data_IF_519718723567
#
_entry.id   IF_519718723567
#
_cell.length_a   1.000
_cell.length_b   1.000
_cell.length_c   1.000
_cell.angle_alpha   90.00
_cell.angle_beta   90.00
_cell.angle_gamma   90.00
#
_symmetry.space_group_name_H-M   'P 1'
#
loop_
_entity.id
_entity.type
_entity.pdbx_description
1 polymer ?
#
# COMPACT_ATOMS: atom_id res chain seq x y z
N UNK A 1 -12.00 -16.96 -3.98
CA UNK A 1 -10.46 -15.91 -4.84
C UNK A 1 -9.18 -16.27 -4.03
N UNK A 2 -8.51 -17.20 -4.48
CA UNK A 2 -6.95 -17.50 -3.83
C UNK A 2 -6.13 -16.71 -4.59
N UNK A 3 -5.37 -15.97 -4.36
CA UNK A 3 -4.11 -15.00 -4.82
C UNK A 3 -3.33 -16.22 -5.05
N UNK A 4 -1.94 -16.74 -6.09
CA UNK A 4 -0.90 -17.88 -5.87
C UNK A 4 -0.35 -17.55 -5.07
N UNK A 5 0.40 -19.11 -4.39
CA UNK A 5 1.48 -18.65 -2.92
C UNK A 5 2.81 -18.30 -3.46
N UNK A 6 3.08 -17.93 -5.14
CA UNK A 6 3.61 -17.13 -5.37
C UNK A 6 3.91 -16.47 -5.52
N UNK A 7 2.82 -15.80 -5.67
CA UNK A 7 2.69 -14.10 -6.02
C UNK A 7 3.49 -13.37 -5.10
N UNK A 8 3.76 -12.13 -5.10
CA UNK A 8 4.97 -11.13 -4.57
C UNK A 8 4.57 -9.61 -5.01
N UNK A 9 3.90 -8.82 -4.72
CA UNK A 9 3.83 -7.46 -5.00
C UNK A 9 5.18 -6.46 -5.52
N UNK A 10 6.28 -7.24 -4.61
CA UNK A 10 7.39 -6.72 -4.71
C UNK A 10 8.05 -6.84 -6.35
N UNK A 11 7.53 -7.98 -6.53
CA UNK A 11 8.03 -8.86 -7.44
C UNK A 11 7.85 -8.24 -8.88
N UNK A 12 5.77 -7.94 -8.55
CA UNK A 12 5.70 -7.18 -9.80
C UNK A 12 5.57 -5.82 -10.32
N UNK A 13 6.11 -5.39 -8.96
CA UNK A 13 6.38 -3.50 -8.99
C UNK A 13 7.92 -3.32 -9.66
N UNK A 14 8.97 -4.55 -9.15
CA UNK A 14 10.70 -4.67 -9.27
C UNK A 14 10.08 -5.03 -11.58
N UNK A 15 9.35 -6.00 -11.81
CA UNK A 15 9.34 -6.62 -13.28
C UNK A 15 9.05 -5.44 -13.82
N UNK A 16 7.59 -4.47 -13.35
CA UNK A 16 7.01 -3.41 -14.03
C UNK A 16 8.22 -2.37 -14.34
N UNK A 17 8.96 -1.80 -13.02
CA UNK A 17 10.28 -0.92 -12.91
C UNK A 17 10.98 -1.27 -14.12
N UNK A 18 11.34 -2.52 -14.00
CA UNK A 18 12.56 -3.32 -14.58
C UNK A 18 12.09 -2.82 -16.48
N UNK A 19 11.32 -3.06 -16.95
CA UNK A 19 10.20 -2.63 -17.99
C UNK A 19 10.07 -1.49 -18.65
N UNK A 20 10.54 -0.52 -17.77
CA UNK A 20 9.51 1.06 -18.01
C UNK A 20 10.56 1.81 -18.30
N UNK A 21 11.05 1.54 -19.13
CA UNK A 21 12.51 2.27 -20.58
C UNK A 21 11.72 3.31 -20.85
N UNK A 22 12.66 4.97 -20.29
CA UNK A 22 12.16 6.29 -20.93
C UNK A 22 12.44 5.86 -22.30
N UNK A 23 11.71 7.08 -23.45
CA UNK A 23 11.54 6.56 -25.21
C UNK A 23 12.34 7.71 -25.54
N UNK A 24 13.24 6.80 -26.53
CA UNK A 24 14.29 7.26 -27.08
C UNK A 24 14.10 8.24 -28.22
N UNK A 25 15.15 8.74 -28.71
CA UNK A 25 14.63 10.08 -29.11
C UNK A 25 14.24 9.88 -31.08
N UNK A 26 14.34 8.78 -31.41
CA UNK A 26 13.79 7.93 -32.33
C UNK A 26 12.39 7.76 -31.98
N UNK A 27 12.18 7.24 -31.06
CA UNK A 27 10.73 6.64 -30.93
C UNK A 27 10.31 7.66 -30.42
N UNK A 28 10.33 8.86 -29.47
CA UNK A 28 9.51 10.04 -29.37
C UNK A 28 9.44 10.62 -30.85
N UNK A 29 10.21 10.91 -31.76
CA UNK A 29 9.51 11.17 -33.03
C UNK A 29 8.65 10.36 -34.05
N UNK A 30 9.52 9.08 -34.09
CA UNK A 30 8.05 7.97 -35.09
C UNK A 30 6.97 7.93 -34.37
N UNK A 31 6.67 8.44 -32.93
CA UNK A 31 5.25 8.72 -32.71
C UNK A 31 4.58 9.51 -32.42
N UNK A 32 5.13 10.60 -32.55
CA UNK A 32 4.95 12.03 -32.66
C UNK A 32 4.90 12.44 -31.11
N UNK A 33 5.72 12.05 -30.11
CA UNK A 33 5.66 12.46 -28.85
C UNK A 33 5.16 11.84 -27.88
N UNK A 34 3.91 10.56 -28.86
CA UNK A 34 2.90 9.94 -27.28
C UNK A 34 3.73 8.73 -27.05
N UNK A 35 4.90 8.58 -27.19
CA UNK A 35 5.63 7.70 -26.31
C UNK A 35 5.86 8.42 -25.09
N UNK A 36 6.15 9.74 -24.91
CA UNK A 36 6.53 10.18 -23.59
C UNK A 36 5.34 10.40 -22.82
N UNK A 37 4.20 10.46 -23.73
CA UNK A 37 2.43 10.49 -22.46
C UNK A 37 2.58 9.01 -21.89
N UNK A 38 2.81 7.87 -22.76
CA UNK A 38 2.66 6.54 -22.35
C UNK A 38 3.49 6.28 -21.30
N UNK A 39 5.13 6.74 -21.36
CA UNK A 39 5.98 6.20 -20.51
C UNK A 39 5.31 7.24 -18.97
N UNK A 40 4.62 8.43 -18.96
CA UNK A 40 4.76 9.33 -17.89
C UNK A 40 3.43 8.55 -17.09
N UNK A 41 1.76 7.95 -17.93
CA UNK A 41 1.52 7.22 -17.35
C UNK A 41 1.62 5.79 -16.67
N UNK A 42 2.31 5.16 -17.39
CA UNK A 42 3.19 3.88 -16.68
C UNK A 42 3.96 4.25 -15.64
N UNK A 43 4.62 5.31 -15.50
CA UNK A 43 5.73 5.95 -14.51
C UNK A 43 4.84 6.20 -13.18
N UNK A 44 3.86 7.13 -13.24
CA UNK A 44 3.14 7.06 -12.49
C UNK A 44 2.17 6.07 -11.72
N UNK A 45 1.91 4.88 -12.52
CA UNK A 45 0.78 3.95 -11.99
C UNK A 45 2.00 3.04 -11.20
N UNK A 46 3.21 2.94 -11.67
CA UNK A 46 4.35 2.48 -10.85
C UNK A 46 4.42 2.86 -9.33
N UNK A 47 4.29 4.09 -9.33
CA UNK A 47 4.24 5.18 -8.42
C UNK A 47 3.15 4.84 -7.33
N UNK A 48 2.38 5.11 -7.54
CA UNK A 48 0.79 5.12 -6.89
C UNK A 48 0.85 3.58 -6.49
N UNK A 49 0.97 2.50 -7.05
CA UNK A 49 1.13 0.61 -6.94
C UNK A 49 2.28 0.68 -5.69
N UNK A 50 3.40 1.47 -6.26
CA UNK A 50 4.57 1.40 -4.91
C UNK A 50 3.94 1.71 -3.63
N UNK A 51 3.29 3.09 -3.97
CA UNK A 51 3.10 3.67 -2.50
C UNK A 51 2.21 2.85 -1.49
N UNK A 52 0.74 2.12 -2.57
CA UNK A 52 -0.44 1.69 -1.88
C UNK A 52 0.55 0.02 -1.31
N UNK A 53 1.88 -0.29 -1.55
CA UNK A 53 2.38 -1.42 -1.62
C UNK A 53 3.34 -0.87 -0.22
N UNK A 54 3.69 -0.05 -0.14
CA UNK A 54 5.07 0.69 0.76
C UNK A 54 3.79 0.99 2.10
N UNK A 55 2.53 1.32 2.18
CA UNK A 55 1.37 1.89 3.18
C UNK A 55 1.37 0.13 4.11
N UNK A 56 1.48 -1.20 3.34
CA UNK A 56 1.72 -2.29 4.11
C UNK A 56 2.32 -2.55 4.50
N UNK A 57 2.06 -2.80 6.47
CA UNK A 57 3.71 -3.24 7.65
C UNK A 57 4.26 -4.27 6.75
N UNK A 58 3.92 -5.22 6.57
CA UNK A 58 4.09 -6.51 6.20
C UNK A 58 5.34 -6.74 5.02
N UNK A 59 5.86 -5.49 4.59
CA UNK A 59 6.97 -5.63 3.24
C UNK A 59 8.16 -5.15 3.47
N UNK A 60 8.66 -5.59 4.69
CA UNK A 60 10.18 -4.96 5.62
C UNK A 60 11.24 -5.41 4.13
N UNK A 61 10.70 -6.35 3.37
CA UNK A 61 11.83 -6.55 2.15
C UNK A 61 11.58 -5.55 0.42
N UNK A 62 10.81 -5.08 0.43
CA UNK A 62 10.52 -4.91 -0.81
C UNK A 62 10.00 -3.31 -1.59
N UNK A 63 10.34 -2.23 -0.35
CA UNK A 63 10.21 -1.01 -0.31
C UNK A 63 11.97 -0.33 -1.38
N UNK A 64 12.95 -1.23 -1.94
CA UNK A 64 14.02 -0.57 -2.35
C UNK A 64 13.71 -1.20 -3.72
N UNK A 65 12.50 -0.36 -4.34
CA UNK A 65 12.19 -0.38 -5.88
C UNK A 65 13.11 0.81 -6.50
N UNK A 66 14.40 0.79 -6.59
CA UNK A 66 14.70 1.77 -7.56
C UNK A 66 13.66 2.58 -8.25
N UNK A 67 12.94 3.86 -7.71
CA UNK A 67 12.42 4.71 -9.15
C UNK A 67 12.84 5.66 -9.06
N UNK A 68 13.73 5.98 -10.42
CA UNK A 68 14.97 6.47 -10.63
C UNK A 68 13.91 6.70 -12.39
N UNK A 69 13.47 8.22 -12.59
CA UNK A 69 12.88 9.03 -13.38
C UNK A 69 14.19 9.52 -14.02
N UNK A 70 14.14 9.78 -15.49
CA UNK A 70 15.06 10.91 -16.20
C UNK A 70 15.06 12.13 -15.81
N UNK A 71 15.59 13.14 -15.68
CA UNK A 71 15.62 14.64 -15.01
C UNK A 71 15.48 15.64 -16.13
N UNK A 72 15.24 15.25 -17.32
CA UNK A 72 15.04 16.33 -18.21
C UNK A 72 13.35 15.91 -18.64
N UNK A 73 12.58 15.03 -17.34
CA UNK A 73 11.16 15.17 -17.07
C UNK A 73 10.66 16.59 -16.69
N UNK A 74 9.92 17.24 -16.85
CA UNK A 74 9.60 18.38 -15.73
C UNK A 74 8.49 17.96 -14.65
N UNK A 75 8.09 17.15 -14.43
CA UNK A 75 7.66 16.37 -13.43
C UNK A 75 8.47 15.40 -12.71
N UNK A 76 9.08 15.04 -12.85
CA UNK A 76 10.38 14.05 -12.06
C UNK A 76 10.86 14.47 -10.97
N UNK A 77 11.04 16.00 -10.72
CA UNK A 77 11.89 16.50 -9.55
C UNK A 77 10.20 16.35 -8.70
N UNK A 78 9.37 16.80 -8.50
CA UNK A 78 7.89 16.50 -7.49
C UNK A 78 7.98 14.96 -7.45
N UNK A 79 7.88 14.37 -8.52
CA UNK A 79 7.34 12.61 -8.12
C UNK A 79 8.62 11.96 -7.41
N UNK A 80 10.22 12.74 -7.61
CA UNK A 80 11.18 12.29 -7.02
C UNK A 80 11.03 12.62 -5.27
N UNK A 81 10.67 14.06 -5.14
CA UNK A 81 10.51 14.61 -3.84
C UNK A 81 9.28 14.17 -3.25
N UNK A 82 8.34 13.05 -3.85
CA UNK A 82 7.14 12.58 -2.94
C UNK A 82 7.68 11.12 -2.75
N UNK A 83 8.18 10.62 -4.00
CA UNK A 83 8.76 9.19 -3.30
C UNK A 83 9.89 9.74 -2.16
N UNK A 84 11.12 10.32 -1.92
CA UNK A 84 11.69 10.58 -1.30
C UNK A 84 11.28 10.70 0.37
N UNK A 85 10.24 11.91 0.18
CA UNK A 85 9.29 12.02 1.55
C UNK A 85 8.45 10.81 2.22
N UNK A 86 8.10 9.99 1.34
CA UNK A 86 7.09 8.57 1.57
C UNK A 86 8.28 7.56 2.27
N UNK A 87 9.34 7.47 1.28
CA UNK A 87 10.67 6.64 2.10
C UNK A 87 10.90 7.23 3.65
N UNK A 88 11.18 8.28 3.47
CA UNK A 88 11.77 9.01 5.12
C UNK A 88 10.05 9.13 6.07
N UNK A 89 9.44 9.25 5.67
CA UNK A 89 7.97 8.86 6.41
C UNK A 89 7.84 7.47 7.64
N UNK A 90 8.55 6.19 5.85
CA UNK A 90 8.04 4.67 6.34
C UNK A 90 9.34 4.63 6.95
N UNK A 91 10.16 5.11 7.22
CA UNK A 91 11.55 4.95 7.81
C UNK A 91 11.32 5.55 9.56
N UNK A 92 10.63 6.72 9.88
CA UNK A 92 10.28 7.23 10.70
C UNK A 92 9.01 6.28 11.74
N UNK A 93 8.02 5.69 10.76
CA UNK A 93 6.79 4.73 11.26
C UNK A 93 8.12 3.49 11.93
N UNK A 94 8.96 3.27 11.26
CA UNK A 94 9.58 1.81 11.41
C UNK A 94 10.17 1.78 12.87
N UNK A 95 10.46 3.01 13.40
CA UNK A 95 11.33 3.03 14.36
C UNK A 95 10.33 3.85 15.88
N UNK A 96 9.40 4.22 15.51
CA UNK A 96 8.11 4.17 16.50
C UNK A 96 7.58 3.33 16.21
N UNK A 97 7.54 1.69 16.42
CA UNK A 97 6.59 0.65 16.26
C UNK A 97 5.73 0.50 15.76
N UNK A 98 5.45 0.23 14.73
CA UNK A 98 4.48 0.71 13.98
C UNK A 98 2.82 0.11 14.07
N UNK A 99 2.64 0.70 15.11
CA UNK A 99 1.14 0.43 16.26
C UNK A 99 -0.37 0.41 15.11
N UNK A 100 -0.53 -0.05 14.33
CA UNK A 100 -1.34 -0.02 13.74
C UNK A 100 -1.86 -0.76 12.41
N UNK A 101 -1.26 -1.97 12.04
CA UNK A 101 -2.11 -3.21 11.28
C UNK A 101 -0.93 -4.36 11.74
N UNK A 102 0.35 -4.32 12.12
CA UNK A 102 1.61 -5.66 12.09
C UNK A 102 0.69 -5.70 14.05
N UNK A 103 0.46 -5.01 14.67
CA UNK A 103 -0.14 -5.34 16.42
C UNK A 103 -0.96 -6.03 16.50
N UNK A 104 -2.08 -5.65 15.39
CA UNK A 104 -3.25 -6.20 15.45
C UNK A 104 -3.47 -7.61 14.70
N UNK A 105 -2.90 -7.53 13.72
CA UNK A 105 -2.82 -9.24 13.36
C UNK A 105 -2.25 -9.83 13.94
N UNK A 106 -0.70 -9.79 14.37
CA UNK A 106 0.04 -10.19 15.61
C UNK A 106 -1.08 -10.86 16.81
N UNK A 107 -1.73 -9.68 17.32
CA UNK A 107 -2.70 -10.49 18.60
C UNK A 107 -3.98 -10.59 17.81
N UNK A 108 -4.56 -11.15 16.79
CA UNK A 108 -5.25 -11.85 16.03
C UNK A 108 -4.38 -12.97 16.20
N UNK A 109 -3.66 -13.65 15.32
CA UNK A 109 -2.74 -14.66 15.15
C UNK A 109 -2.43 -15.47 16.84
N UNK A 110 -2.06 -14.41 17.70
CA UNK A 110 -1.68 -14.56 19.08
C UNK A 110 -3.04 -15.18 19.63
N UNK A 111 -4.40 -14.61 20.01
CA UNK A 111 -5.75 -15.27 20.35
C UNK A 111 -5.95 -16.37 19.74
N UNK A 112 -6.06 -16.08 17.87
CA UNK A 112 -6.58 -17.71 17.29
C UNK A 112 -5.74 -19.09 17.75
N UNK A 113 -4.53 -18.42 18.08
CA UNK A 113 -3.68 -19.85 18.23
C UNK A 113 -3.85 -20.24 19.66
N UNK A 114 -4.22 -19.51 20.53
CA UNK A 114 -4.49 -20.27 22.26
C UNK A 114 -6.22 -20.53 22.09
N UNK A 115 -7.11 -19.85 21.09
CA UNK A 115 -8.20 -20.47 21.17
C UNK A 115 -8.43 -21.64 20.64
N UNK A 116 -7.75 -22.01 19.31
CA UNK A 116 -7.55 -23.30 18.53
C UNK A 116 -6.57 -24.38 19.71
N UNK A 117 -6.00 -24.45 20.96
CA UNK A 117 -5.38 -24.70 21.61
C UNK A 117 -6.46 -25.62 22.67
N UNK A 118 -7.14 -24.43 22.81
CA UNK A 118 -8.58 -24.37 23.98
C UNK A 118 -9.65 -24.94 23.42
N UNK A 119 -10.23 -24.61 22.22
CA UNK A 119 -11.07 -25.07 21.35
C UNK A 119 -11.07 -26.90 20.63
N UNK A 120 -9.82 -27.45 21.35
CA UNK A 120 -9.76 -29.02 20.65
C UNK A 120 -10.37 -29.88 20.82
N UNK A 121 -11.09 -30.28 19.98
CA UNK A 121 -12.18 -31.22 20.68
C UNK A 121 -12.28 -32.79 21.48
N UNK A 122 -11.17 -32.73 21.67
CA UNK A 122 -10.32 -34.16 22.33
C UNK A 122 -10.55 -33.53 24.18
N UNK A 123 -10.89 -32.23 24.16
CA UNK A 123 -10.58 -31.57 25.59
C UNK A 123 -12.54 -31.18 26.06
N UNK A 124 -13.03 -31.49 25.60
CA UNK A 124 -14.58 -31.51 26.50
C UNK A 124 -15.01 -32.21 26.93
N UNK A 125 -15.62 -32.44 28.32
CA UNK A 125 -16.11 -30.75 28.54
C UNK A 125 -14.41 -30.01 28.90
N UNK A 126 -14.70 -28.73 28.99
CA UNK A 126 -13.63 -27.91 29.56
C UNK A 126 -13.57 -27.93 30.91
N UNK A 127 -12.81 -27.67 31.61
CA UNK A 127 -12.49 -27.21 32.97
C UNK A 127 -13.29 -25.96 33.21
N UNK A 128 -13.58 -25.81 34.75
CA UNK A 128 -13.85 -23.97 34.67
C UNK A 128 -12.85 -23.03 34.80
N UNK A 129 -11.81 -23.67 34.99
CA UNK A 129 -10.47 -22.36 34.75
C UNK A 129 -10.19 -22.50 33.29
N UNK A 130 -10.22 -23.51 32.23
CA UNK A 130 -10.18 -22.97 30.69
C UNK A 130 -11.21 -22.76 30.51
N UNK A 131 -12.45 -22.52 30.63
CA UNK A 131 -13.68 -21.57 30.32
C UNK A 131 -13.51 -20.61 30.53
N UNK A 132 -12.81 -19.79 31.69
CA UNK A 132 -12.59 -18.39 32.20
C UNK A 132 -11.47 -17.90 31.05
N UNK A 133 -10.66 -19.01 30.88
CA UNK A 133 -9.21 -18.57 30.08
C UNK A 133 -9.67 -18.32 28.47
N UNK A 134 -10.66 -18.97 28.12
CA UNK A 134 -11.16 -18.95 26.70
C UNK A 134 -12.16 -17.85 26.81
N UNK A 135 -12.80 -17.38 27.36
CA UNK A 135 -13.55 -16.22 27.32
C UNK A 135 -12.67 -15.04 27.50
N UNK A 136 -11.72 -14.97 28.40
CA UNK A 136 -10.57 -13.91 28.02
C UNK A 136 -9.90 -13.93 26.84
N UNK A 137 -9.79 -14.85 26.52
CA UNK A 137 -8.94 -14.81 24.68
C UNK A 137 -10.16 -14.56 23.59
N UNK A 138 -11.29 -14.74 24.01
CA UNK A 138 -12.20 -14.36 23.13
C UNK A 138 -12.56 -12.81 23.22
N UNK A 139 -12.63 -12.54 24.62
CA UNK A 139 -12.44 -10.67 24.62
C UNK A 139 -11.09 -10.41 23.85
N UNK A 140 -10.15 -10.02 24.29
CA UNK A 140 -8.80 -9.96 23.61
C UNK A 140 -8.77 -9.99 21.97
N UNK A 141 -9.37 -10.95 21.41
CA UNK A 141 -9.57 -11.17 19.79
C UNK A 141 -10.65 -10.29 19.50
N UNK A 142 -11.69 -10.19 20.07
CA UNK A 142 -12.60 -8.99 20.00
C UNK A 142 -12.02 -7.22 20.13
N UNK A 143 -11.29 -6.96 21.21
CA UNK A 143 -10.96 -5.84 21.25
C UNK A 143 -10.23 -5.25 20.31
N UNK A 144 -8.91 -6.23 19.77
CA UNK A 144 -8.21 -6.19 18.58
C UNK A 144 -8.78 -6.34 17.44
N UNK A 145 -10.10 -7.00 17.17
CA UNK A 145 -10.47 -6.88 15.52
C UNK A 145 -11.43 -4.88 15.44
N UNK A 146 -11.73 -4.62 16.79
CA UNK A 146 -11.74 -3.23 17.02
C UNK A 146 -11.45 -2.40 16.54
N UNK A 147 -9.99 -2.48 17.37
CA UNK A 147 -9.24 -1.69 16.96
C UNK A 147 -8.98 -1.95 15.22
N UNK A 148 -8.63 -3.15 14.58
CA UNK A 148 -8.14 -2.95 13.38
C UNK A 148 -9.50 -2.38 12.50
N UNK A 149 -10.80 -2.05 13.17
CA UNK A 149 -11.59 -1.83 12.07
C UNK A 149 -11.91 -0.36 11.88
N UNK A 150 -11.49 -0.13 13.62
CA UNK A 150 -11.35 1.64 13.55
C UNK A 150 -10.36 2.31 12.29
N UNK A 151 -9.27 0.96 12.42
CA UNK A 151 -7.91 1.58 11.71
C UNK A 151 -7.91 1.77 9.92
N UNK A 152 -9.27 0.43 9.59
CA UNK A 152 -9.52 0.44 8.61
C UNK A 152 -10.35 1.38 7.84
N UNK A 153 -11.40 2.06 8.77
CA UNK A 153 -12.12 2.93 8.40
C UNK A 153 -11.46 4.07 8.49
N UNK A 154 -10.34 4.44 9.30
CA UNK A 154 -9.46 5.69 8.92
C UNK A 154 -8.90 5.79 7.43
N UNK A 155 -7.93 4.46 7.01
CA UNK A 155 -7.54 4.41 6.10
C UNK A 155 -8.68 4.60 4.88
N UNK A 156 -9.63 4.00 4.76
CA UNK A 156 -10.60 4.01 3.34
C UNK A 156 -11.34 6.01 3.38
N UNK A 157 -10.92 6.52 4.97
CA UNK A 157 -11.57 8.12 4.55
C UNK A 157 -10.57 8.55 4.01
N UNK A 158 -9.30 8.47 4.40
CA UNK A 158 -8.21 9.08 3.89
C UNK A 158 -7.69 9.09 2.53
N UNK A 159 -7.80 7.38 2.03
CA UNK A 159 -7.40 7.06 0.74
C UNK A 159 -8.83 7.95 -0.05
N UNK A 160 -10.00 7.61 0.00
CA UNK A 160 -11.46 8.61 -0.75
C UNK A 160 -10.79 10.14 -0.63
N UNK A 161 -10.40 10.81 0.61
CA UNK A 161 -10.08 12.05 0.63
C UNK A 161 -8.76 12.71 -0.86
N UNK A 162 -7.86 11.56 -0.83
CA UNK A 162 -6.83 11.72 -1.64
C UNK A 162 -7.11 11.36 -2.91
N UNK A 163 -7.90 10.26 -3.68
CA UNK A 163 -8.78 10.05 -4.52
C UNK A 163 -9.51 11.50 -5.05
N UNK A 164 -10.39 12.16 -3.91
CA UNK A 164 -11.47 13.13 -4.45
C UNK A 164 -10.48 14.46 -4.78
N UNK A 165 -9.20 14.89 -4.10
CA UNK A 165 -7.90 15.84 -4.50
C UNK A 165 -7.08 15.83 -5.30
N UNK A 166 -7.19 14.49 -6.07
CA UNK A 166 -6.96 13.98 -7.47
C UNK A 166 -7.88 13.94 -8.44
N UNK A 167 -9.13 13.47 -8.47
CA UNK A 167 -10.13 13.84 -9.51
C UNK A 167 -10.45 15.57 -9.72
N UNK A 168 -10.45 16.33 -8.31
CA UNK A 168 -10.57 17.70 -8.54
C UNK A 168 -9.56 18.51 -9.39
N UNK A 169 -8.37 17.95 -8.87
CA UNK A 169 -7.23 19.02 -9.54
C UNK A 169 -6.73 18.42 -11.55
N UNK A 170 -7.41 17.45 -11.17
CA UNK A 170 -7.52 16.78 -12.88
C UNK A 170 -8.70 17.18 -13.43
N UNK A 171 -9.95 17.95 -13.02
CA UNK A 171 -11.17 18.38 -13.64
C UNK A 171 -10.14 19.96 -13.38
N UNK A 172 -9.91 20.86 -12.71
CA UNK A 172 -9.31 21.95 -12.64
C UNK A 172 -8.64 22.16 -13.69
N UNK A 173 -7.58 21.24 -13.80
CA UNK A 173 -6.63 21.00 -14.63
C UNK A 173 -6.64 21.14 -16.09
N UNK A 174 -7.97 20.24 -16.26
CA UNK A 174 -8.72 20.45 -17.63
C UNK A 174 -9.61 21.22 -18.03
N UNK A 175 -10.12 22.21 -16.92
CA UNK A 175 -10.83 23.29 -17.05
C UNK A 175 -9.92 24.19 -17.49
N UNK A 176 -8.81 24.24 -17.12
CA UNK A 176 -7.70 25.53 -17.51
C UNK A 176 -6.82 25.69 -18.69
N UNK A 177 -6.64 24.15 -19.24
CA UNK A 177 -6.49 23.88 -20.66
C UNK A 177 -7.54 24.30 -22.02
N UNK A 178 -8.39 24.32 -21.54
CA UNK A 178 -10.15 24.28 -22.27
C UNK A 178 -9.88 25.78 -22.24
N UNK A 179 -9.64 26.48 -21.78
CA UNK A 179 -9.77 28.26 -21.57
C UNK A 179 -9.00 29.09 -22.02
N UNK A 180 -7.05 28.19 -22.02
CA UNK A 180 -6.27 28.43 -22.85
C UNK A 180 -6.41 28.17 -24.30
N UNK A 181 -7.35 27.60 -24.58
CA UNK A 181 -7.47 27.18 -26.49
C UNK A 181 -8.52 28.13 -27.07
N UNK A 182 -9.05 29.34 -26.03
CA UNK A 182 -10.34 29.85 -26.80
C UNK A 182 -9.74 31.45 -26.55
#
# INVERSE_FOLDING_TARGET
WSVSRSWSAARQLLAIGNNLNAPRANEIIATGGLAIHVYTMNTVLLFVMWALVAAIPCQDRGLQTHFSVPRNFLWAAPITLLHERIMEESKKKERRSSNGLLKEIHGIEKCSRHLAELTDPGQCPLSADKEVELRQWVQELSQVCDSLKDGLDRLERQVREVFHRIIRNRSDGLDCLGQATT
#
